data_IF_308299097300
#
_entry.id   IF_308299097300
#
_cell.length_a   1.000
_cell.length_b   1.000
_cell.length_c   1.000
_cell.angle_alpha   90.00
_cell.angle_beta   90.00
_cell.angle_gamma   90.00
#
_symmetry.space_group_name_H-M   'P 1'
#
loop_
_entity.id
_entity.type
_entity.pdbx_description
1 polymer ?
#
# COMPACT_ATOMS: atom_id res chain seq x y z
N UNK A 1 -68.90 -34.62 10.45
CA UNK A 1 -68.41 -33.22 10.03
C UNK A 1 -67.49 -33.00 11.27
N UNK A 2 -66.00 -33.19 10.57
CA UNK A 2 -65.38 -32.18 10.04
C UNK A 2 -64.88 -31.10 11.08
N UNK A 3 -63.85 -30.32 11.04
CA UNK A 3 -62.24 -31.16 10.90
C UNK A 3 -62.01 -30.85 12.09
N UNK A 4 -60.91 -31.19 12.47
CA UNK A 4 -59.27 -30.52 13.33
C UNK A 4 -58.38 -29.35 12.26
N UNK A 5 -58.80 -28.29 12.13
CA UNK A 5 -57.57 -27.42 11.64
C UNK A 5 -55.94 -27.61 12.36
N UNK A 6 -55.33 -28.21 11.93
CA UNK A 6 -53.97 -28.07 12.62
C UNK A 6 -53.39 -27.37 12.27
N UNK A 7 -53.21 -26.13 12.45
CA UNK A 7 -52.10 -24.81 12.34
C UNK A 7 -50.72 -25.19 12.39
N UNK A 8 -50.63 -25.89 11.24
CA UNK A 8 -48.78 -26.02 11.00
C UNK A 8 -47.94 -24.66 11.13
N UNK A 9 -47.76 -24.27 12.26
CA UNK A 9 -47.05 -23.26 12.91
C UNK A 9 -45.48 -23.55 12.11
N UNK A 10 -44.92 -23.39 10.63
CA UNK A 10 -44.00 -23.68 9.77
C UNK A 10 -43.22 -22.76 10.50
N UNK A 11 -41.88 -23.17 10.75
CA UNK A 11 -40.81 -22.57 12.24
C UNK A 11 -39.87 -21.74 11.07
N UNK A 12 -39.89 -20.95 12.03
CA UNK A 12 -38.83 -19.50 11.39
C UNK A 12 -37.20 -19.51 11.33
N UNK A 13 -36.74 -20.73 11.14
CA UNK A 13 -35.66 -21.48 11.36
C UNK A 13 -34.71 -21.48 9.54
N UNK A 14 -35.68 -21.27 9.19
CA UNK A 14 -34.48 -21.58 7.89
C UNK A 14 -34.34 -20.61 7.03
N UNK A 15 -34.66 -19.44 7.05
CA UNK A 15 -34.04 -17.93 6.59
C UNK A 15 -32.99 -17.59 7.48
N UNK A 16 -32.82 -17.86 8.53
CA UNK A 16 -31.70 -17.27 9.12
C UNK A 16 -30.05 -18.02 8.41
N UNK A 17 -30.78 -19.04 8.32
CA UNK A 17 -29.01 -20.42 7.59
C UNK A 17 -28.66 -19.26 6.58
N UNK A 18 -29.59 -18.63 5.64
CA UNK A 18 -28.87 -18.06 4.23
C UNK A 18 -29.08 -16.58 4.35
N UNK A 19 -29.24 -16.15 5.26
CA UNK A 19 -28.95 -14.76 5.33
C UNK A 19 -27.49 -14.93 6.34
N UNK A 20 -26.94 -15.80 7.15
CA UNK A 20 -25.80 -16.24 7.65
C UNK A 20 -24.79 -16.66 6.47
N UNK A 21 -25.06 -17.57 5.48
CA UNK A 21 -24.86 -17.84 4.29
C UNK A 21 -24.12 -16.93 3.40
N UNK A 22 -25.02 -15.41 3.01
CA UNK A 22 -24.66 -14.74 2.47
C UNK A 22 -23.84 -13.79 3.26
N UNK A 23 -23.47 -14.01 4.61
CA UNK A 23 -22.73 -12.59 5.49
C UNK A 23 -21.43 -13.65 5.67
N UNK A 24 -21.64 -14.43 5.37
CA UNK A 24 -19.98 -15.04 5.65
C UNK A 24 -19.12 -15.46 3.83
N UNK A 25 -20.07 -15.36 3.26
CA UNK A 25 -19.24 -15.40 1.32
C UNK A 25 -19.29 -13.84 0.90
N UNK A 26 -20.04 -12.66 1.86
CA UNK A 26 -19.36 -11.11 1.13
C UNK A 26 -18.98 -11.00 1.75
N UNK A 27 -18.49 -10.67 3.95
CA UNK A 27 -17.79 -10.44 4.39
C UNK A 27 -16.55 -10.21 3.98
N UNK A 28 -16.15 -11.77 3.71
CA UNK A 28 -14.54 -11.98 3.31
C UNK A 28 -14.17 -11.30 1.45
N UNK A 29 -15.20 -11.16 1.11
CA UNK A 29 -14.81 -10.62 0.01
C UNK A 29 -14.81 -8.70 -0.04
N UNK A 30 -15.95 -8.42 0.60
CA UNK A 30 -15.51 -7.41 1.28
C UNK A 30 -14.36 -6.67 1.97
N UNK A 31 -13.66 -7.26 2.81
CA UNK A 31 -12.24 -7.57 3.44
C UNK A 31 -11.32 -7.39 2.58
N UNK A 32 -10.92 -8.08 1.76
CA UNK A 32 -10.54 -8.29 0.46
C UNK A 32 -10.19 -6.78 -0.12
N UNK A 33 -11.26 -6.32 -0.70
CA UNK A 33 -11.31 -5.47 -1.15
C UNK A 33 -10.62 -3.98 -0.21
N UNK A 34 -11.02 -4.29 1.12
CA UNK A 34 -10.49 -3.06 2.19
C UNK A 34 -9.06 -3.24 2.40
N UNK A 35 -7.98 -4.23 2.04
CA UNK A 35 -6.53 -4.35 1.99
C UNK A 35 -6.31 -3.75 1.53
N UNK A 36 -6.77 -3.36 -0.90
CA UNK A 36 -6.40 -2.38 -1.66
C UNK A 36 -6.26 -0.89 -1.30
N UNK A 37 -6.90 -0.15 -0.33
CA UNK A 37 -7.47 0.93 -0.35
C UNK A 37 -6.05 1.62 0.52
N UNK A 38 -5.80 0.88 1.46
CA UNK A 38 -4.26 1.40 2.54
C UNK A 38 -2.97 1.59 1.73
N UNK A 39 -2.77 1.09 0.27
CA UNK A 39 -1.59 0.96 0.01
C UNK A 39 -1.82 2.37 -1.06
N UNK A 40 -2.78 2.59 -1.71
CA UNK A 40 -2.69 3.48 -2.69
C UNK A 40 -2.53 5.04 -2.03
N UNK A 41 -3.16 5.39 -0.84
CA UNK A 41 -2.68 6.65 -0.33
C UNK A 41 -1.15 7.00 -0.01
N UNK A 42 -0.68 5.99 0.54
CA UNK A 42 1.02 5.96 0.93
C UNK A 42 2.05 6.12 -0.30
N UNK A 43 1.67 5.31 -1.65
CA UNK A 43 2.32 5.32 -3.08
C UNK A 43 2.30 6.92 -3.27
N UNK A 44 1.05 7.38 -3.29
CA UNK A 44 1.00 8.82 -4.17
C UNK A 44 1.47 9.81 -3.23
N UNK A 45 0.89 9.55 -1.86
CA UNK A 45 1.49 10.53 -0.79
C UNK A 45 3.41 10.72 -1.10
N UNK A 46 4.29 9.26 -1.02
CA UNK A 46 5.25 8.99 -0.88
C UNK A 46 5.77 9.77 -2.32
N UNK A 47 5.56 9.29 -3.53
CA UNK A 47 5.74 10.26 -5.21
C UNK A 47 5.41 11.38 -4.83
N UNK A 48 4.33 12.30 -4.44
CA UNK A 48 4.68 13.37 -4.26
C UNK A 48 5.52 14.07 -4.00
N UNK A 49 6.34 13.76 -2.40
CA UNK A 49 7.94 14.26 -1.79
C UNK A 49 8.84 13.87 -2.63
N UNK A 50 8.71 12.81 -3.41
CA UNK A 50 9.83 12.45 -4.60
C UNK A 50 9.50 13.64 -5.55
N UNK A 51 8.89 13.83 -6.16
CA UNK A 51 8.51 15.20 -6.92
C UNK A 51 8.85 16.57 -6.68
N UNK A 52 8.71 16.64 -5.11
CA UNK A 52 8.93 18.03 -4.40
C UNK A 52 10.50 17.85 -4.46
N UNK A 53 11.36 16.63 -4.01
CA UNK A 53 12.59 16.38 -4.20
C UNK A 53 13.54 16.34 -5.63
N UNK A 54 12.66 16.10 -6.99
CA UNK A 54 12.90 16.33 -8.06
C UNK A 54 13.38 17.60 -8.42
N UNK A 55 12.06 18.54 -8.26
CA UNK A 55 11.31 20.30 -8.33
C UNK A 55 13.12 20.72 -7.84
N UNK A 56 13.44 20.70 -6.79
CA UNK A 56 14.30 21.39 -5.92
C UNK A 56 15.92 20.11 -5.78
N UNK A 57 16.09 19.97 -6.51
CA UNK A 57 17.21 18.69 -6.41
C UNK A 57 18.44 20.09 -6.98
N UNK A 58 18.28 20.88 -8.61
CA UNK A 58 19.45 21.54 -9.28
C UNK A 58 19.63 22.48 -8.30
N UNK A 59 18.76 23.24 -7.36
CA UNK A 59 18.83 25.00 -6.84
C UNK A 59 19.31 24.52 -5.11
N UNK A 60 18.58 23.41 -4.08
CA UNK A 60 18.86 23.17 -3.44
C UNK A 60 19.11 21.78 -3.18
N UNK A 61 20.17 20.57 -3.30
CA UNK A 61 20.36 19.02 -2.73
C UNK A 61 19.80 18.64 -1.42
N UNK A 62 20.16 19.81 -0.52
CA UNK A 62 19.88 18.92 1.11
C UNK A 62 18.46 19.09 1.19
N UNK A 63 17.62 20.07 0.58
CA UNK A 63 16.11 20.01 0.38
C UNK A 63 15.43 18.59 -0.41
N UNK A 64 16.17 18.93 -1.54
CA UNK A 64 15.94 17.50 -2.24
C UNK A 64 16.15 16.07 -1.33
N UNK A 65 17.23 16.07 -0.63
CA UNK A 65 17.45 14.65 0.19
C UNK A 65 16.89 14.68 1.48
N UNK A 66 16.18 15.70 1.80
CA UNK A 66 15.35 15.68 2.73
C UNK A 66 13.80 15.39 2.29
N UNK A 67 13.56 15.26 0.61
CA UNK A 67 12.47 15.34 0.85
C UNK A 67 12.34 13.55 0.00
N UNK A 68 13.49 13.00 -0.49
CA UNK A 68 13.53 11.36 -1.11
C UNK A 68 13.38 10.70 0.43
N UNK A 69 13.95 11.28 1.46
CA UNK A 69 13.90 10.80 2.99
C UNK A 69 12.72 10.48 3.10
N UNK A 70 11.70 11.56 2.66
CA UNK A 70 10.35 11.29 3.41
C UNK A 70 9.58 10.40 2.57
N UNK A 71 9.47 10.36 1.31
CA UNK A 71 9.35 9.45 0.14
C UNK A 71 9.44 8.11 0.65
N UNK A 72 10.81 7.64 1.11
CA UNK A 72 11.43 6.65 1.30
C UNK A 72 10.72 5.98 2.97
N UNK A 73 10.86 7.11 3.94
CA UNK A 73 10.09 6.96 4.98
C UNK A 73 8.18 6.50 4.64
N UNK A 74 7.91 6.98 4.41
CA UNK A 74 6.40 6.30 3.81
C UNK A 74 6.22 5.25 2.91
N UNK A 75 7.08 5.14 2.42
CA UNK A 75 7.32 3.84 0.92
C UNK A 75 8.57 3.26 1.18
N UNK A 76 9.03 2.61 2.13
CA UNK A 76 10.23 2.19 2.00
C UNK A 76 10.66 1.57 0.84
N UNK A 77 9.69 1.15 -0.28
CA UNK A 77 10.17 0.15 -1.44
C UNK A 77 10.22 1.57 -2.22
N UNK A 78 10.24 2.13 -2.44
CA UNK A 78 10.33 3.35 -3.44
C UNK A 78 11.71 3.43 -4.02
N UNK A 79 11.92 2.74 -4.93
CA UNK A 79 13.67 2.67 -5.95
C UNK A 79 13.62 3.52 -6.36
N UNK A 80 13.04 4.74 -6.55
CA UNK A 80 13.53 6.27 -7.21
C UNK A 80 14.23 7.08 -6.31
N UNK A 81 13.50 6.93 -4.88
CA UNK A 81 14.27 7.85 -4.08
C UNK A 81 15.07 7.22 -3.51
N UNK A 82 15.05 5.77 -3.41
CA UNK A 82 16.53 5.18 -2.98
C UNK A 82 17.77 5.94 -4.26
N UNK A 83 17.65 5.48 -5.13
CA UNK A 83 18.50 5.78 -6.72
C UNK A 83 18.66 7.22 -6.45
N UNK A 84 17.54 7.85 -6.19
CA UNK A 84 17.91 9.72 -5.94
C UNK A 84 18.78 9.80 -4.65
N UNK A 85 18.95 9.46 -4.25
CA UNK A 85 19.17 9.67 -2.37
C UNK A 85 20.98 8.55 -2.86
N UNK A 86 21.19 7.81 -3.66
CA UNK A 86 22.08 6.95 -4.05
C UNK A 86 23.13 7.92 -5.10
N UNK A 87 22.95 8.70 -5.84
CA UNK A 87 23.01 9.68 -6.39
C UNK A 87 23.41 10.87 -6.14
N UNK A 88 23.37 11.54 -4.74
CA UNK A 88 23.14 12.36 -3.85
C UNK A 88 24.06 11.71 -2.88
N UNK A 89 24.43 11.42 -2.54
CA UNK A 89 25.42 10.46 -2.29
C UNK A 89 27.31 10.19 -2.27
N UNK A 90 26.56 9.92 -3.62
CA UNK A 90 27.74 9.61 -4.71
C UNK A 90 28.47 11.26 -4.68
N UNK A 91 27.51 11.89 -5.10
CA UNK A 91 28.13 13.37 -5.91
C UNK A 91 28.47 14.03 -4.33
N UNK A 92 28.32 13.46 -3.24
CA UNK A 92 28.84 13.55 -1.97
C UNK A 92 30.36 13.22 -1.91
N UNK A 93 30.57 12.61 -2.18
CA UNK A 93 31.77 11.28 -2.13
C UNK A 93 31.72 10.63 -1.47
N UNK A 94 29.89 10.18 -0.88
CA UNK A 94 29.79 9.44 0.24
C UNK A 94 29.64 7.90 -0.04
N UNK A 95 30.49 7.66 -1.00
CA UNK A 95 30.16 6.48 -1.45
C UNK A 95 29.94 4.71 -0.70
N UNK A 96 29.99 4.72 0.32
CA UNK A 96 29.34 3.85 1.43
C UNK A 96 27.89 3.84 1.34
N UNK A 97 27.23 5.12 1.96
CA UNK A 97 26.20 5.60 1.85
C UNK A 97 25.44 5.46 0.24
N UNK A 98 26.23 5.46 -0.90
CA UNK A 98 25.09 5.47 -1.97
C UNK A 98 25.65 3.94 -2.41
N UNK A 99 26.24 3.28 -2.18
CA UNK A 99 26.03 1.94 -2.43
C UNK A 99 24.91 1.21 -1.19
N UNK A 100 24.48 1.63 -0.52
CA UNK A 100 23.82 0.92 0.96
C UNK A 100 22.62 1.52 -0.17
N UNK A 101 21.97 2.58 -0.50
CA UNK A 101 20.92 3.19 -1.49
C UNK A 101 20.68 2.36 -2.34
N UNK A 102 21.51 2.03 -3.00
CA UNK A 102 21.85 1.42 -4.82
C UNK A 102 21.20 -0.13 -4.36
N UNK A 103 21.79 -0.67 -3.19
CA UNK A 103 22.02 -2.29 -3.23
C UNK A 103 20.05 -1.85 -2.55
N UNK A 104 19.45 -1.12 -2.20
CA UNK A 104 17.90 -1.31 -2.26
C UNK A 104 17.53 -1.02 -3.42
N UNK A 105 17.38 -0.21 -4.14
CA UNK A 105 17.28 0.12 -5.07
C UNK A 105 17.55 -1.73 -5.83
N UNK A 106 18.39 -2.35 -5.61
CA UNK A 106 18.43 -3.63 -6.67
C UNK A 106 17.75 -4.85 -5.71
N UNK A 107 17.47 -4.83 -4.84
CA UNK A 107 16.78 -5.45 -3.75
C UNK A 107 15.05 -5.38 -4.13
N UNK A 108 14.76 -4.16 -4.09
CA UNK A 108 13.33 -3.98 -5.02
C UNK A 108 13.01 -4.34 -6.16
N UNK A 109 14.08 -4.07 -6.99
CA UNK A 109 14.11 -4.29 -8.49
C UNK A 109 15.66 -4.59 -9.34
N UNK A 110 15.54 -6.23 -8.91
CA UNK A 110 16.74 -6.66 -9.36
C UNK A 110 16.90 -6.51 -11.30
N UNK A 111 16.33 -6.31 -11.67
CA UNK A 111 16.24 -5.64 -12.76
C UNK A 111 16.29 -4.65 -13.52
N UNK A 112 16.52 -3.59 -12.42
CA UNK A 112 16.64 -2.27 -12.60
C UNK A 112 18.39 -1.64 -13.55
N UNK A 113 18.22 -1.56 -14.83
CA UNK A 113 18.74 -0.73 -15.48
C UNK A 113 19.14 0.27 -16.32
#
# INVERSE_FOLDING_TARGET
MSGRRSRNIVQPQSRAWLIRLCILAVLPVVLSLLSGCVTEEKIKKANGYYQEGLSTLDLDRQKAFVSFQKAIQINPDHKEAHYALGHIYAGQEKYKQAEGELREVLRIDPDFS
#
